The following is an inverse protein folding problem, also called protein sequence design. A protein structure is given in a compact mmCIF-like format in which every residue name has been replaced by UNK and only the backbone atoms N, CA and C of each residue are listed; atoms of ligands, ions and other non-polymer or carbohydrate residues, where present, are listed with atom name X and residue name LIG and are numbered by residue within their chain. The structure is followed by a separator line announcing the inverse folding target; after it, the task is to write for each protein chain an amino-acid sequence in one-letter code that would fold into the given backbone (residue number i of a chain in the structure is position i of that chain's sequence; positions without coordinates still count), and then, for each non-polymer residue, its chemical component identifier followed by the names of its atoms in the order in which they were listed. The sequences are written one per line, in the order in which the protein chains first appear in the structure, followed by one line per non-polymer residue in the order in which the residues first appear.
data_IF_704756039491
#
_entry.id   IF_704756039491
#
_cell.length_a   1.000
_cell.length_b   1.000
_cell.length_c   1.000
_cell.angle_alpha   90.00
_cell.angle_beta   90.00
_cell.angle_gamma   90.00
#
_symmetry.space_group_name_H-M   'P 1'
#
loop_
_entity.id
_entity.type
_entity.pdbx_description
1 polymer ?
#
# COMPACT_ATOMS: atom_id res chain seq x y z
N UNK A 1 -1.69 -6.57 24.41
CA UNK A 1 -2.85 -6.47 24.09
C UNK A 1 -2.82 -6.11 22.91
N UNK A 2 -2.68 -5.46 22.39
CA UNK A 2 -2.44 -5.07 20.24
C UNK A 2 -2.34 -6.19 19.24
N UNK A 3 -1.25 -7.00 19.91
CA UNK A 3 -0.58 -8.04 19.28
C UNK A 3 -1.73 -9.08 19.70
N UNK A 4 -2.28 -9.50 20.79
CA UNK A 4 -2.92 -10.60 21.18
C UNK A 4 -4.53 -9.88 20.43
N UNK A 5 -4.92 -9.33 20.21
CA UNK A 5 -6.05 -8.87 19.39
C UNK A 5 -5.85 -9.16 18.03
N UNK A 6 -4.42 -8.42 17.65
CA UNK A 6 -4.64 -9.27 15.81
C UNK A 6 -4.60 -10.35 15.61
N UNK A 7 -3.69 -10.98 16.74
CA UNK A 7 -3.67 -12.70 16.30
C UNK A 7 -4.72 -13.39 16.99
N UNK A 8 -5.78 -12.67 18.02
CA UNK A 8 -7.25 -13.71 17.72
C UNK A 8 -8.23 -13.07 16.24
N UNK A 9 -7.95 -12.12 15.83
CA UNK A 9 -8.44 -11.61 14.49
C UNK A 9 -7.98 -12.97 13.60
N UNK A 10 -6.81 -13.12 13.53
CA UNK A 10 -6.19 -13.92 12.12
C UNK A 10 -6.78 -15.32 12.65
N UNK A 11 -6.34 -16.00 13.74
CA UNK A 11 -7.21 -17.42 14.71
C UNK A 11 -8.16 -17.14 14.25
N UNK A 12 -9.58 -16.53 14.22
CA UNK A 12 -10.77 -16.28 13.85
C UNK A 12 -10.85 -16.43 12.36
N UNK A 13 -10.09 -15.82 11.51
CA UNK A 13 -10.12 -15.99 9.93
C UNK A 13 -9.91 -17.19 9.37
N UNK A 14 -8.83 -17.87 10.12
CA UNK A 14 -8.56 -18.99 9.24
C UNK A 14 -9.21 -20.30 9.94
N UNK A 15 -9.76 -20.55 11.20
CA UNK A 15 -10.75 -21.34 11.90
C UNK A 15 -11.87 -20.99 10.69
N UNK A 16 -12.50 -19.68 10.31
CA UNK A 16 -13.70 -19.90 9.28
C UNK A 16 -13.23 -20.36 7.91
N UNK A 17 -12.53 -20.38 7.83
CA UNK A 17 -11.81 -20.77 6.46
C UNK A 17 -11.61 -22.17 6.17
N UNK A 18 -11.43 -22.90 7.52
CA UNK A 18 -11.65 -24.43 7.16
C UNK A 18 -12.74 -24.55 7.94
N UNK A 19 -13.63 -23.94 9.15
CA UNK A 19 -15.27 -24.68 9.30
C UNK A 19 -15.79 -24.22 8.52
N UNK A 20 -16.12 -23.16 7.71
CA UNK A 20 -17.33 -22.51 7.00
C UNK A 20 -17.17 -21.72 5.33
N UNK A 21 -15.74 -22.36 5.29
CA UNK A 21 -15.35 -21.94 3.43
C UNK A 21 -16.71 -21.50 3.24
N UNK A 22 -16.18 -20.02 2.60
CA UNK A 22 -17.70 -19.07 2.16
C UNK A 22 -17.77 -19.40 0.61
N UNK A 23 -17.10 -20.11 -0.12
CA UNK A 23 -17.12 -20.98 -1.36
C UNK A 23 -17.86 -21.94 -1.09
N UNK A 24 -18.59 -22.59 -0.26
CA UNK A 24 -18.96 -23.73 0.26
C UNK A 24 -20.67 -23.49 1.03
N UNK A 25 -20.27 -22.80 1.73
CA UNK A 25 -21.14 -22.34 3.10
C UNK A 25 -21.89 -21.10 2.49
N UNK A 26 -21.32 -20.18 1.31
CA UNK A 26 -21.76 -19.03 1.47
C UNK A 26 -20.94 -17.64 2.26
N UNK A 27 -20.96 -16.61 2.38
CA UNK A 27 -20.54 -15.72 3.06
C UNK A 27 -21.26 -15.20 4.32
N UNK A 28 -22.24 -15.68 4.22
CA UNK A 28 -22.83 -15.31 5.76
C UNK A 28 -22.33 -16.24 6.83
N UNK A 29 -22.83 -17.66 6.26
CA UNK A 29 -21.91 -18.54 7.08
C UNK A 29 -20.80 -18.46 7.85
N UNK A 30 -19.89 -18.37 6.54
CA UNK A 30 -18.40 -17.60 6.50
C UNK A 30 -18.11 -16.37 8.11
N UNK A 31 -18.87 -15.64 7.51
CA UNK A 31 -19.17 -14.18 8.67
C UNK A 31 -19.44 -14.78 10.11
N UNK A 32 -20.52 -15.62 10.02
CA UNK A 32 -20.78 -15.98 11.67
C UNK A 32 -20.02 -16.46 12.41
N UNK A 33 -19.20 -17.66 11.61
CA UNK A 33 -18.59 -18.52 12.43
C UNK A 33 -17.16 -17.76 12.30
N UNK A 34 -16.49 -16.70 11.66
CA UNK A 34 -15.68 -15.47 12.13
C UNK A 34 -16.01 -15.39 13.29
N UNK A 35 -17.25 -14.65 13.43
CA UNK A 35 -17.21 -13.67 14.41
C UNK A 35 -17.32 -14.04 15.47
N UNK A 36 -18.53 -15.42 16.04
CA UNK A 36 -18.66 -16.46 16.81
C UNK A 36 -16.89 -16.61 17.46
N UNK A 37 -16.03 -16.95 16.71
CA UNK A 37 -14.86 -17.68 17.14
C UNK A 37 -14.24 -16.04 17.43
N UNK A 38 -14.27 -15.30 16.86
CA UNK A 38 -13.72 -13.83 17.30
C UNK A 38 -14.01 -13.26 18.57
N UNK A 39 -15.21 -13.55 18.73
CA UNK A 39 -16.18 -12.79 20.42
C UNK A 39 -15.48 -13.65 21.68
N UNK A 40 -15.62 -15.33 21.32
CA UNK A 40 -15.06 -15.80 22.05
C UNK A 40 -13.11 -15.82 22.86
N UNK A 41 -12.20 -15.27 21.67
CA UNK A 41 -10.89 -14.66 21.43
C UNK A 41 -10.88 -13.61 22.24
N UNK A 42 -12.02 -12.76 21.67
CA UNK A 42 -11.56 -10.91 22.59
C UNK A 42 -11.97 -11.16 23.77
N UNK A 43 -12.96 -11.94 24.03
CA UNK A 43 -13.72 -12.27 25.40
C UNK A 43 -12.51 -12.54 26.76
N UNK A 44 -11.62 -13.72 25.79
CA UNK A 44 -10.74 -14.48 26.75
C UNK A 44 -9.28 -13.25 26.86
N UNK A 45 -9.14 -12.66 25.53
CA UNK A 45 -7.97 -11.46 25.64
C UNK A 45 -8.17 -10.22 26.91
N UNK A 46 -9.75 -9.85 26.88
CA UNK A 46 -10.40 -9.13 28.05
C UNK A 46 -10.56 -9.54 29.31
N UNK A 47 -11.00 -11.00 29.65
CA UNK A 47 -10.38 -11.39 30.67
C UNK A 47 -8.71 -11.94 31.64
N UNK A 48 -7.59 -12.23 30.75
CA UNK A 48 -6.52 -12.05 30.78
C UNK A 48 -5.78 -10.36 31.68
N UNK A 49 -6.68 -9.39 30.33
CA UNK A 49 -5.77 -8.11 30.73
C UNK A 49 -6.89 -7.50 31.66
N UNK A 50 -7.95 -7.92 31.99
CA UNK A 50 -8.90 -7.38 32.66
C UNK A 50 -8.99 -6.02 32.29
N UNK A 51 -9.49 -5.85 30.95
CA UNK A 51 -9.85 -5.20 30.07
C UNK A 51 -11.01 -5.25 29.49
N UNK A 52 -12.46 -3.91 29.24
CA UNK A 52 -13.13 -4.24 28.24
C UNK A 52 -12.73 -4.41 27.19
N UNK A 53 -14.11 -5.22 26.35
CA UNK A 53 -13.77 -6.05 24.99
C UNK A 53 -14.05 -4.72 24.42
N UNK A 54 -14.95 -4.33 24.34
CA UNK A 54 -14.79 -2.78 23.62
C UNK A 54 -13.50 -2.13 23.14
N UNK A 55 -12.58 -2.42 24.08
CA UNK A 55 -11.56 -1.52 23.95
C UNK A 55 -10.57 -3.16 23.74
N UNK A 56 -10.71 -4.09 23.60
CA UNK A 56 -10.26 -5.36 22.51
C UNK A 56 -10.33 -5.11 21.25
N UNK A 57 -11.54 -5.15 21.16
CA UNK A 57 -11.96 -4.62 19.62
C UNK A 57 -11.53 -3.27 19.16
N UNK A 58 -11.66 -2.23 19.80
CA UNK A 58 -10.57 -1.19 19.31
C UNK A 58 -9.49 -1.25 18.99
N UNK A 59 -8.73 -2.25 19.73
CA UNK A 59 -7.30 -2.23 19.40
C UNK A 59 -6.93 -3.35 18.00
N UNK A 60 -7.78 -4.13 18.03
CA UNK A 60 -7.82 -5.24 16.80
C UNK A 60 -8.07 -4.04 15.40
N UNK A 61 -9.42 -3.46 15.67
CA UNK A 61 -9.32 -2.06 14.07
C UNK A 61 -8.26 -1.24 14.23
N UNK A 62 -7.40 -0.75 15.14
CA UNK A 62 -6.48 0.35 15.44
C UNK A 62 -5.56 -0.06 14.57
N UNK A 63 -5.05 1.01 13.94
CA UNK A 63 -4.08 0.88 12.65
C UNK A 63 -2.67 1.25 13.07
N UNK A 64 -1.59 0.71 12.90
CA UNK A 64 0.03 1.04 12.83
C UNK A 64 0.25 2.08 11.98
N UNK A 65 0.16 3.28 12.22
CA UNK A 65 0.29 4.04 11.63
C UNK A 65 1.83 4.32 11.01
N UNK A 66 2.62 4.26 11.84
CA UNK A 66 3.88 3.98 11.51
C UNK A 66 4.52 3.20 10.62
N UNK A 67 4.00 2.01 10.76
CA UNK A 67 3.86 0.64 9.60
C UNK A 67 3.57 1.07 8.13
N UNK A 68 2.27 1.64 8.36
CA UNK A 68 1.97 2.21 7.03
C UNK A 68 3.29 3.17 6.15
N UNK A 69 3.15 4.34 7.25
CA UNK A 69 4.08 5.47 6.85
C UNK A 69 5.77 4.61 5.94
N UNK A 70 6.20 3.22 6.83
CA UNK A 70 7.20 2.94 6.55
C UNK A 70 7.22 2.26 4.84
N UNK A 71 5.93 1.75 4.72
CA UNK A 71 5.66 0.50 3.65
C UNK A 71 5.40 2.09 2.63
N UNK A 72 5.01 2.84 2.97
CA UNK A 72 4.80 4.08 1.54
C UNK A 72 6.34 5.21 1.21
N UNK A 73 6.33 4.87 2.47
CA UNK A 73 8.42 5.13 2.43
C UNK A 73 8.97 4.36 1.27
N UNK A 74 9.16 3.18 1.64
CA UNK A 74 9.60 2.16 1.18
C UNK A 74 9.69 2.29 -0.55
N UNK A 75 8.28 1.75 -0.97
CA UNK A 75 7.87 2.28 -1.94
C UNK A 75 7.95 3.68 -2.91
N UNK A 76 8.09 4.70 -2.16
CA UNK A 76 8.37 5.50 -2.57
C UNK A 76 9.72 5.71 -3.07
N UNK A 77 10.84 5.37 -2.37
CA UNK A 77 12.29 5.43 -2.82
C UNK A 77 12.39 4.68 -3.98
N UNK A 78 12.03 3.47 -4.33
CA UNK A 78 11.74 2.94 -5.39
C UNK A 78 11.26 3.26 -6.60
N UNK A 79 10.08 4.08 -6.49
CA UNK A 79 9.55 4.65 -7.47
C UNK A 79 10.61 5.91 -7.92
N UNK A 80 11.04 7.04 -6.63
CA UNK A 80 11.73 7.39 -7.09
C UNK A 80 13.10 7.42 -7.96
N UNK A 81 13.41 6.09 -8.00
CA UNK A 81 14.65 5.81 -8.47
C UNK A 81 14.25 5.57 -10.25
N UNK A 82 13.18 4.91 -10.25
CA UNK A 82 11.81 4.10 -11.46
C UNK A 82 11.56 5.77 -12.34
N UNK A 83 11.43 6.69 -11.80
CA UNK A 83 11.21 8.02 -12.52
C UNK A 83 12.61 8.51 -12.88
N UNK A 84 13.54 8.74 -12.02
CA UNK A 84 14.95 9.09 -12.51
C UNK A 84 15.56 8.41 -13.22
N UNK A 85 15.81 7.08 -13.21
CA UNK A 85 15.98 6.20 -14.65
C UNK A 85 14.71 6.80 -15.81
N UNK A 86 13.88 6.91 -15.82
CA UNK A 86 12.94 6.84 -16.90
C UNK A 86 12.83 7.98 -17.35
N UNK A 87 13.26 9.39 -16.62
CA UNK A 87 13.74 10.59 -16.97
C UNK A 87 14.97 10.58 -17.78
N UNK A 88 15.34 9.78 -17.52
CA UNK A 88 17.02 9.58 -18.28
C UNK A 88 17.28 9.28 -19.55
N UNK A 89 16.47 8.00 -19.22
CA UNK A 89 16.77 7.84 -20.58
C UNK A 89 15.64 8.62 -22.10
N UNK A 90 14.51 9.65 -21.38
CA UNK A 90 14.26 10.44 -22.38
C UNK A 90 15.22 11.81 -22.69
N UNK A 91 16.29 12.10 -21.35
CA UNK A 91 17.50 13.20 -21.95
C UNK A 91 18.29 12.76 -22.26
N UNK A 92 18.44 10.84 -23.13
CA UNK A 92 19.80 10.38 -23.78
C UNK A 92 19.00 10.44 -25.10
N UNK A 93 17.43 10.24 -25.51
CA UNK A 93 16.89 10.09 -26.60
C UNK A 93 16.62 11.19 -27.30
N UNK A 94 16.06 12.58 -26.84
CA UNK A 94 15.95 13.46 -27.81
C UNK A 94 16.77 14.27 -27.24
N UNK A 95 16.86 14.94 -28.62
CA UNK A 95 18.26 16.49 -28.50
C UNK A 95 17.26 17.41 -28.19
N UNK A 96 18.44 18.38 -27.62
CA UNK A 96 17.87 20.05 -27.23
C UNK A 96 16.83 20.41 -27.57
N UNK A 97 16.85 20.48 -29.12
CA UNK A 97 16.07 21.38 -29.99
C UNK A 97 14.69 20.16 -30.25
N UNK A 98 14.94 19.41 -29.53
CA UNK A 98 13.55 18.97 -29.43
C UNK A 98 12.74 18.58 -28.54
N UNK A 99 13.01 19.80 -27.49
CA UNK A 99 12.38 19.54 -26.17
C UNK A 99 10.85 19.75 -25.99
N UNK A 100 9.85 19.76 -27.10
CA UNK A 100 8.27 19.66 -27.26
C UNK A 100 8.38 17.83 -27.59
N UNK A 101 9.22 17.54 -28.28
CA UNK A 101 8.90 15.97 -28.42
C UNK A 101 9.29 15.28 -26.87
N UNK A 102 10.43 15.64 -25.95
CA UNK A 102 10.55 15.43 -25.13
C UNK A 102 9.49 15.62 -23.66
N UNK A 103 8.80 17.28 -23.36
CA UNK A 103 7.87 17.27 -22.64
C UNK A 103 6.58 16.12 -23.11
N UNK A 104 6.62 15.89 -24.08
CA UNK A 104 5.12 14.82 -24.45
C UNK A 104 5.69 13.77 -23.82
N UNK A 105 6.60 13.24 -23.99
CA UNK A 105 6.91 12.05 -23.91
C UNK A 105 6.81 11.45 -21.94
N UNK A 106 7.71 12.67 -21.59
CA UNK A 106 7.70 12.99 -20.07
C UNK A 106 5.91 12.58 -19.70
N UNK A 107 5.05 13.37 -20.10
CA UNK A 107 3.71 13.51 -20.27
C UNK A 107 3.22 12.42 -19.99
N UNK A 108 3.00 11.36 -21.03
CA UNK A 108 3.31 10.26 -21.37
C UNK A 108 3.74 9.00 -20.27
N UNK A 109 5.04 9.34 -20.04
CA UNK A 109 5.89 8.75 -19.08
C UNK A 109 5.10 8.60 -17.58
N UNK A 110 5.06 9.64 -17.21
CA UNK A 110 4.49 10.13 -15.79
C UNK A 110 3.19 9.52 -15.30
N UNK A 111 2.17 9.71 -16.64
CA UNK A 111 0.99 9.30 -16.53
C UNK A 111 1.01 8.07 -16.27
N UNK A 112 1.68 7.02 -16.92
CA UNK A 112 2.00 5.69 -17.34
C UNK A 112 2.27 5.00 -16.11
N UNK A 113 3.22 5.69 -15.52
CA UNK A 113 4.49 5.46 -14.56
C UNK A 113 3.16 5.15 -12.93
N UNK A 114 2.68 6.62 -13.32
CA UNK A 114 2.08 6.53 -11.64
C UNK A 114 0.97 5.96 -11.90
N UNK A 115 -0.01 5.58 -12.76
CA UNK A 115 -0.41 4.53 -12.85
C UNK A 115 -0.19 3.08 -12.49
N UNK A 116 0.91 2.69 -13.33
CA UNK A 116 1.75 1.19 -12.75
C UNK A 116 2.08 1.27 -11.27
N UNK A 117 2.66 2.27 -10.98
CA UNK A 117 2.74 2.50 -9.87
C UNK A 117 1.67 2.35 -8.70
N UNK A 118 0.82 3.24 -8.64
CA UNK A 118 -0.34 2.67 -7.64
C UNK A 118 -1.16 1.41 -7.74
N UNK A 119 -1.12 0.88 -9.06
CA UNK A 119 -1.37 -1.03 -9.08
C UNK A 119 0.15 -1.86 -8.39
N UNK A 120 1.15 -1.57 -8.34
CA UNK A 120 2.33 -2.01 -7.67
C UNK A 120 2.41 -1.81 -6.42
N UNK A 121 1.81 -0.65 -5.83
CA UNK A 121 1.74 -0.22 -4.83
C UNK A 121 0.64 -0.50 -3.64
N UNK A 122 -0.31 -1.30 -4.31
CA UNK A 122 -1.57 -2.19 -3.93
C UNK A 122 -0.94 -3.46 -3.75
N UNK A 123 -0.38 -4.12 -4.34
CA UNK A 123 0.46 -5.25 -4.33
C UNK A 123 1.58 -5.06 -2.90
N UNK A 124 2.35 -4.07 -2.92
CA UNK A 124 3.46 -4.10 -1.98
C UNK A 124 3.13 -4.06 -0.81
N UNK A 125 1.84 -3.27 -1.01
CA UNK A 125 0.67 -3.14 0.70
C UNK A 125 0.41 -4.05 1.19
N UNK A 126 -0.31 -5.24 0.94
CA UNK A 126 -0.40 -6.29 0.58
C UNK A 126 0.20 -7.72 1.13
N UNK A 127 1.61 -7.42 0.56
CA UNK A 127 2.92 -8.24 0.97
C UNK A 127 2.89 -7.66 2.10
N UNK A 128 3.46 -6.43 2.10
CA UNK A 128 3.59 -6.35 3.64
C UNK A 128 3.24 -6.63 4.86
N UNK A 129 1.94 -6.31 4.31
CA UNK A 129 0.97 -6.85 5.66
C UNK A 129 0.35 -8.47 5.85
N UNK A 130 0.49 -9.02 4.68
CA UNK A 130 0.90 -10.51 5.01
C UNK A 130 2.10 -10.82 5.52
N UNK A 131 3.22 -10.52 5.24
CA UNK A 131 4.45 -10.64 6.07
C UNK A 131 4.66 -10.19 7.53
N UNK A 132 3.71 -8.96 7.62
CA UNK A 132 3.59 -8.56 9.26
C UNK A 132 3.04 -9.33 10.14
N UNK A 133 1.57 -9.63 9.31
CA UNK A 133 0.77 -10.80 9.90
C UNK A 133 0.94 -12.18 10.06
N UNK A 134 1.77 -12.71 9.43
CA UNK A 134 2.15 -14.48 8.78
C UNK A 134 1.45 -15.00 8.72
N UNK A 135 0.35 -14.29 7.57
CA UNK A 135 -0.47 -14.69 6.88
C UNK A 135 -1.20 -14.60 5.31
N UNK A 136 -1.15 -15.36 4.40
CA UNK A 136 -1.39 -14.91 3.44
C UNK A 136 -2.89 -14.46 2.59
N UNK A 137 -3.88 -14.29 3.65
CA UNK A 137 -5.06 -14.60 3.69
C UNK A 137 -5.69 -13.41 4.39
N UNK A 138 -5.36 -11.98 4.07
CA UNK A 138 -5.88 -10.59 4.37
C UNK A 138 -7.59 -10.31 4.72
N UNK A 139 -7.95 -11.27 3.96
CA UNK A 139 -9.72 -10.94 3.61
C UNK A 139 -9.84 -9.58 3.70
N UNK A 140 -11.26 -9.16 4.18
CA UNK A 140 -11.63 -7.74 4.47
C UNK A 140 -10.28 -6.91 5.09
N UNK A 141 -9.59 -7.20 5.84
CA UNK A 141 -8.28 -6.34 6.34
C UNK A 141 -7.54 -5.67 5.10
N UNK A 142 -7.45 -6.51 3.81
CA UNK A 142 -7.21 -5.74 2.49
C UNK A 142 -8.38 -4.16 2.67
N UNK A 143 -9.31 -4.52 2.61
CA UNK A 143 -10.54 -3.39 2.38
C UNK A 143 -9.77 -2.42 3.29
N UNK A 144 -9.18 -2.29 4.34
CA UNK A 144 -8.82 -0.93 5.40
C UNK A 144 -7.68 -0.44 5.18
N UNK A 145 -7.05 -0.86 3.86
CA UNK A 145 -5.81 -0.19 3.27
C UNK A 145 -6.02 1.34 2.91
N UNK A 146 -5.47 2.25 3.71
CA UNK A 146 -5.70 3.64 2.98
C UNK A 146 -5.83 3.63 1.97
N UNK A 147 -5.14 2.83 0.71
CA UNK A 147 -4.51 3.10 -0.69
C UNK A 147 -5.77 3.23 -1.01
N UNK A 148 -7.37 2.23 -0.85
CA UNK A 148 -8.09 2.15 -1.66
C UNK A 148 -9.24 3.38 -1.76
N UNK A 149 -9.04 4.09 -0.50
CA UNK A 149 -9.78 5.90 -0.48
C UNK A 149 -8.98 6.90 -1.06
N UNK A 150 -7.70 6.61 -1.16
CA UNK A 150 -6.87 7.78 -1.59
C UNK A 150 -6.49 7.80 -3.19
N UNK A 151 -6.73 7.09 -4.10
CA UNK A 151 -6.42 6.73 -5.24
C UNK A 151 -6.24 7.98 -5.82
N UNK A 152 -6.85 8.28 -6.27
CA UNK A 152 -6.62 9.98 -6.76
C UNK A 152 -5.51 10.85 -6.48
N UNK A 153 -5.64 11.15 -5.33
CA UNK A 153 -4.63 11.79 -4.73
C UNK A 153 -3.40 11.10 -4.38
N UNK A 154 -3.13 9.55 -4.61
CA UNK A 154 -1.64 9.06 -4.75
C UNK A 154 -1.65 8.95 -6.17
N UNK A 155 -2.05 8.78 -7.12
CA UNK A 155 -1.63 9.37 -8.64
C UNK A 155 -1.26 10.65 -8.84
N UNK A 156 -2.22 11.91 -8.30
CA UNK A 156 -1.34 12.84 -8.32
C UNK A 156 -0.22 13.40 -7.49
N UNK A 157 0.03 12.87 -6.61
CA UNK A 157 1.54 12.78 -6.02
C UNK A 157 2.48 12.01 -6.77
N UNK A 158 2.08 11.02 -7.28
CA UNK A 158 3.05 9.80 -8.16
C UNK A 158 3.27 10.73 -9.45
N UNK A 159 2.51 11.75 -9.97
CA UNK A 159 2.87 12.59 -11.03
C UNK A 159 3.35 13.30 -10.87
N UNK A 160 3.35 14.62 -9.60
CA UNK A 160 3.86 15.49 -9.20
C UNK A 160 5.66 14.90 -8.80
N UNK A 161 5.41 14.21 -7.84
CA UNK A 161 7.17 13.42 -8.09
C UNK A 161 7.62 12.89 -9.04
N UNK A 162 7.33 12.13 -9.83
CA UNK A 162 7.85 12.08 -11.44
C UNK A 162 8.34 13.09 -12.01
N UNK A 163 7.52 14.51 -12.32
CA UNK A 163 7.43 15.79 -12.61
C UNK A 163 8.83 16.27 -11.61
N UNK A 164 8.67 16.42 -10.69
CA UNK A 164 9.90 16.96 -9.49
C UNK A 164 11.24 15.97 -10.12
N UNK A 165 11.41 14.89 -10.33
CA UNK A 165 12.40 14.28 -10.36
C UNK A 165 13.22 14.34 -11.56
N UNK A 166 12.11 14.34 -12.80
CA UNK A 166 12.51 15.12 -14.09
C UNK A 166 13.34 16.47 -13.66
N UNK A 167 12.83 17.57 -13.79
CA UNK A 167 13.18 18.71 -13.15
C UNK A 167 14.24 19.01 -12.42
N UNK A 168 14.46 18.11 -11.27
CA UNK A 168 15.67 18.06 -11.07
C UNK A 168 17.01 17.49 -11.54
N UNK A 169 16.59 16.24 -12.38
CA UNK A 169 17.42 16.17 -13.48
C UNK A 169 18.16 16.58 -14.71
N UNK A 170 16.61 17.59 -14.99
CA UNK A 170 17.29 18.48 -16.32
C UNK A 170 18.12 19.86 -15.92
N UNK A 171 17.54 20.34 -14.55
CA UNK A 171 18.40 21.57 -14.12
C UNK A 171 19.52 21.95 -14.51
N UNK A 172 20.38 20.48 -13.69
CA UNK A 172 21.86 20.44 -13.73
C UNK A 172 22.53 19.87 -15.45
N UNK A 173 21.48 19.51 -16.33
CA UNK A 173 22.27 19.18 -17.84
C UNK A 173 21.98 20.06 -18.68
N UNK A 174 21.15 21.24 -18.42
CA UNK A 174 20.57 22.79 -19.18
C UNK A 174 22.08 23.45 -18.76
N UNK A 175 22.62 23.28 -17.40
CA UNK A 175 23.27 24.21 -16.77
C UNK A 175 25.04 23.82 -16.90
N UNK A 176 25.25 22.59 -17.26
CA UNK A 176 26.39 21.92 -17.92
C UNK A 176 26.37 22.65 -19.05
N UNK A 177 25.36 22.46 -19.98
CA UNK A 177 25.81 22.93 -21.61
C UNK A 177 25.67 24.51 -21.91
N UNK A 178 25.16 25.08 -21.09
CA UNK A 178 25.57 26.44 -21.65
C UNK A 178 26.86 27.07 -21.13
N UNK A 179 27.50 26.25 -20.42
CA UNK A 179 29.04 26.68 -20.04
C UNK A 179 29.97 26.16 -20.95
N UNK A 180 29.76 25.85 -22.12
CA UNK A 180 30.29 25.21 -22.47
C UNK A 180 30.30 25.75 -24.65
#
# INVERSE_FOLDING_TARGET
MRRDAESAETIAIHYADVVAPARQEGWEAYGQTRNQCMAFLFGTVSRIHAVDIALVRAYATRRNDPFDVMVLVSFAVVYAFGAYVLAGFVTHRFAVDEWRAAAVALTILSLGAAMAALMALHVWASLAESLRLGSGHLSYRAERLPLHQQGISLFAAGVGLFWLISVLRYLPAIRRRQLL
#
